data_IF_221828982125
#
_entry.id   IF_221828982125
#
_cell.length_a   1.000
_cell.length_b   1.000
_cell.length_c   1.000
_cell.angle_alpha   90.00
_cell.angle_beta   90.00
_cell.angle_gamma   90.00
#
_symmetry.space_group_name_H-M   'P 1'
#
loop_
_entity.id
_entity.type
_entity.pdbx_description
1 polymer ?
#
# COMPACT_ATOMS: atom_id res chain seq x y z
N UNK A 1 -3.45 5.29 13.00
CA UNK A 1 -2.47 5.62 11.86
C UNK A 1 -3.74 6.23 11.11
N UNK A 2 -2.93 6.87 9.45
CA UNK A 2 -3.59 7.35 8.40
C UNK A 2 -3.79 6.05 7.74
N UNK A 3 -4.82 5.97 6.81
CA UNK A 3 -4.69 4.54 5.65
C UNK A 3 -4.93 5.97 4.29
N UNK A 4 -4.08 5.57 3.50
CA UNK A 4 -4.23 6.59 2.43
C UNK A 4 -3.79 5.55 0.89
N UNK A 5 -4.73 5.90 -0.31
CA UNK A 5 -4.75 5.21 -0.91
C UNK A 5 -3.63 5.66 -1.73
N UNK A 6 -3.01 5.08 -2.33
CA UNK A 6 -2.05 5.21 -3.40
C UNK A 6 -1.50 4.19 -4.55
N UNK A 7 -2.63 3.35 -5.25
CA UNK A 7 -2.24 2.54 -6.20
C UNK A 7 -2.07 3.25 -7.28
N UNK A 8 -3.15 4.13 -7.94
CA UNK A 8 -2.57 4.50 -8.96
C UNK A 8 -1.78 6.14 -9.14
N UNK A 9 -2.04 6.49 -10.13
CA UNK A 9 -0.83 8.01 -10.42
C UNK A 9 -2.31 8.99 -10.09
N UNK A 10 -3.16 9.18 -10.06
CA UNK A 10 -4.38 9.99 -9.22
C UNK A 10 -4.38 10.47 -8.49
N UNK A 11 -3.91 9.23 -7.21
CA UNK A 11 -3.30 9.82 -5.86
C UNK A 11 -2.54 10.72 -5.72
N UNK A 12 -1.44 11.24 -6.74
CA UNK A 12 -0.77 12.38 -6.98
C UNK A 12 0.83 11.50 -5.72
N UNK A 13 1.55 12.24 -5.37
CA UNK A 13 2.81 11.67 -5.15
C UNK A 13 2.78 12.02 -3.15
N UNK A 14 3.86 11.35 -3.10
CA UNK A 14 4.54 11.80 -1.11
C UNK A 14 4.87 12.45 -0.71
N UNK A 15 4.95 13.63 -1.31
CA UNK A 15 5.39 15.37 -0.85
C UNK A 15 4.20 15.50 0.32
N UNK A 16 3.59 15.25 0.16
CA UNK A 16 2.45 16.03 1.65
C UNK A 16 2.69 14.93 2.79
N UNK A 17 3.52 13.56 2.72
CA UNK A 17 3.61 13.31 4.26
C UNK A 17 5.17 13.78 4.79
N UNK A 18 5.78 14.99 4.13
CA UNK A 18 6.91 15.68 4.81
C UNK A 18 5.59 16.63 5.94
N UNK A 19 4.56 16.57 6.01
CA UNK A 19 3.37 17.65 6.99
C UNK A 19 3.09 16.19 7.97
N UNK A 20 3.37 15.31 7.96
CA UNK A 20 3.24 14.01 8.95
C UNK A 20 3.81 14.35 10.48
N UNK A 21 2.89 14.40 11.60
CA UNK A 21 2.91 14.39 12.40
C UNK A 21 4.34 13.18 13.72
N UNK A 22 5.19 13.50 14.03
CA UNK A 22 6.02 12.81 15.07
C UNK A 22 5.33 11.51 15.65
N UNK A 23 5.91 10.77 15.36
CA UNK A 23 5.22 9.37 15.90
C UNK A 23 3.52 9.12 15.22
N UNK A 24 3.42 9.82 14.34
CA UNK A 24 1.86 9.43 13.37
C UNK A 24 2.58 8.05 12.26
N UNK A 25 1.95 7.27 12.55
CA UNK A 25 2.04 6.08 11.55
C UNK A 25 1.10 6.24 10.55
N UNK A 26 1.34 6.02 8.85
CA UNK A 26 0.78 6.14 7.56
C UNK A 26 1.04 4.71 7.13
N UNK A 27 -0.23 4.51 6.93
CA UNK A 27 -0.74 3.21 6.03
C UNK A 27 -0.57 3.09 4.48
N UNK A 28 0.32 2.79 3.77
CA UNK A 28 0.23 3.15 2.46
C UNK A 28 -0.47 2.00 1.54
N UNK A 29 -1.71 2.63 0.74
CA UNK A 29 -2.38 1.61 -0.16
C UNK A 29 -1.89 1.14 -1.25
N UNK A 30 -0.47 0.71 -1.45
CA UNK A 30 -0.06 0.08 -2.14
C UNK A 30 -0.48 -0.52 -3.62
N UNK A 31 -1.53 -1.53 -2.95
CA UNK A 31 -1.67 -2.93 -4.08
C UNK A 31 -3.04 -2.47 -3.74
N UNK A 32 -3.77 -2.75 -5.65
CA UNK A 32 -4.96 -2.42 -5.67
C UNK A 32 -5.58 -3.41 -5.59
N UNK A 33 -7.05 -2.83 -5.08
CA UNK A 33 -8.48 -4.29 -4.63
C UNK A 33 -9.36 -3.94 -5.84
N UNK A 34 -8.91 -2.78 -6.93
CA UNK A 34 -9.98 -3.10 -8.24
C UNK A 34 -10.13 -3.85 -9.43
N UNK A 35 -8.54 -4.45 -9.25
CA UNK A 35 -8.38 -5.19 -10.59
C UNK A 35 -7.43 -6.76 -9.65
N UNK A 36 -7.86 -7.84 -10.63
CA UNK A 36 -6.82 -8.92 -10.24
C UNK A 36 -5.29 -9.09 -10.57
N UNK A 37 -4.77 -8.15 -11.39
CA UNK A 37 -3.56 -8.38 -11.95
C UNK A 37 -2.73 -7.99 -10.54
N UNK A 38 -1.46 -8.45 -10.32
CA UNK A 38 -0.99 -8.57 -9.33
C UNK A 38 0.44 -7.32 -9.59
N UNK A 39 0.46 -6.91 -8.81
CA UNK A 39 2.07 -6.11 -8.74
C UNK A 39 3.01 -6.41 -8.00
N UNK A 40 4.33 -5.58 -8.86
CA UNK A 40 5.33 -6.00 -8.80
C UNK A 40 6.02 -5.99 -7.31
N UNK A 41 6.61 -6.85 -7.05
CA UNK A 41 7.30 -6.24 -5.34
C UNK A 41 8.57 -5.57 -5.11
N UNK A 42 9.28 -5.50 -6.29
CA UNK A 42 10.29 -4.29 -6.92
C UNK A 42 9.57 -3.30 -6.73
N UNK A 43 8.45 -2.62 -7.19
CA UNK A 43 7.55 -1.55 -7.44
C UNK A 43 7.36 -0.90 -6.70
N UNK A 44 6.81 -1.99 -5.60
CA UNK A 44 5.77 -1.82 -4.41
C UNK A 44 6.94 -1.60 -3.46
N UNK A 45 8.36 -1.80 -3.40
CA UNK A 45 9.87 -1.56 -2.59
C UNK A 45 10.23 -0.12 -3.04
N UNK A 46 10.26 0.16 -4.39
CA UNK A 46 10.50 1.95 -4.50
C UNK A 46 9.48 2.60 -4.09
N UNK A 47 7.98 2.29 -4.35
CA UNK A 47 7.18 2.74 -3.65
C UNK A 47 7.07 3.42 -2.31
N UNK A 48 7.50 2.46 -1.97
CA UNK A 48 7.72 2.55 -0.21
C UNK A 48 9.23 3.40 -0.08
N UNK A 49 10.43 3.79 -0.52
CA UNK A 49 11.58 4.21 -0.47
C UNK A 49 11.11 5.47 -0.85
N UNK A 50 10.78 5.58 -2.06
CA UNK A 50 9.93 7.39 -2.47
C UNK A 50 9.35 7.89 -0.92
N UNK A 51 8.47 7.36 -0.53
CA UNK A 51 7.53 7.96 0.26
C UNK A 51 8.42 8.01 1.55
N UNK A 52 9.38 7.13 1.94
CA UNK A 52 10.27 7.39 3.07
C UNK A 52 11.33 8.61 2.71
N UNK A 53 11.19 8.65 1.71
CA UNK A 53 12.03 10.20 1.18
C UNK A 53 11.09 11.96 2.20
N UNK A 54 10.15 10.87 2.63
CA UNK A 54 8.92 12.05 3.53
C UNK A 54 8.68 11.62 4.87
N UNK A 55 8.40 11.10 4.94
CA UNK A 55 8.95 10.61 6.40
C UNK A 55 9.54 9.14 7.08
N UNK A 56 9.98 9.23 7.86
CA UNK A 56 10.44 8.17 8.73
C UNK A 56 9.98 6.53 8.60
N UNK A 57 11.21 5.93 7.69
CA UNK A 57 10.54 4.45 7.62
C UNK A 57 9.37 4.02 8.64
N UNK A 58 9.58 4.24 9.66
CA UNK A 58 8.99 3.61 11.39
C UNK A 58 8.17 4.25 10.79
N UNK A 59 7.16 5.04 10.61
CA UNK A 59 6.17 5.71 10.44
C UNK A 59 5.45 5.17 9.11
N UNK A 60 6.05 4.40 8.16
CA UNK A 60 5.34 3.97 7.25
C UNK A 60 4.97 2.44 7.52
N UNK A 61 3.97 1.84 6.84
CA UNK A 61 3.27 0.24 6.97
C UNK A 61 2.92 0.28 5.75
N UNK A 62 2.52 -1.07 4.92
CA UNK A 62 1.78 -1.31 3.69
C UNK A 62 0.56 -2.03 3.82
N UNK A 63 -0.07 -1.61 3.24
CA UNK A 63 -1.97 -2.03 2.76
C UNK A 63 -2.23 -2.39 1.39
N UNK A 64 -3.06 -3.02 0.80
CA UNK A 64 -3.88 -2.66 0.05
C UNK A 64 -4.81 -1.46 -0.18
N UNK A 65 -5.24 -0.85 -1.47
CA UNK A 65 -5.45 0.43 -0.75
C UNK A 65 -6.98 0.46 -0.35
N UNK A 66 -7.95 -0.40 -0.39
CA UNK A 66 -9.38 -0.34 0.36
C UNK A 66 -9.44 -2.07 0.83
N UNK A 67 -10.61 -2.15 0.83
CA UNK A 67 -10.91 -3.79 1.14
C UNK A 67 -11.63 -4.06 -0.13
N UNK A 68 -11.79 -5.67 -0.40
CA UNK A 68 -12.23 -6.08 -1.34
C UNK A 68 -13.65 -6.01 -1.70
N UNK A 69 -13.80 -5.31 -0.91
CA UNK A 69 -15.54 -5.52 -1.21
C UNK A 69 -16.24 -3.98 -1.28
N UNK A 70 -15.36 -3.34 -2.20
CA UNK A 70 -15.54 -2.09 -1.62
C UNK A 70 -17.18 -1.23 -2.95
N UNK A 71 -17.77 -2.07 -3.38
CA UNK A 71 -19.01 -1.56 -4.17
C UNK A 71 -20.06 -2.40 -4.39
N UNK A 72 -21.41 -2.44 -4.26
CA UNK A 72 -22.68 -3.05 -4.36
C UNK A 72 -22.76 -4.22 -5.53
N UNK A 73 -21.31 -4.20 -6.31
CA UNK A 73 -21.25 -5.44 -7.04
C UNK A 73 -19.88 -6.22 -7.01
N UNK A 74 -19.49 -5.56 -6.11
CA UNK A 74 -18.26 -6.61 -5.73
C UNK A 74 -17.02 -6.30 -6.53
N UNK A 75 -16.08 -6.02 -6.21
CA UNK A 75 -14.58 -5.88 -7.07
C UNK A 75 -14.37 -7.48 -8.08
N UNK A 76 -14.50 -7.43 -9.26
CA UNK A 76 -14.42 -8.80 -9.59
C UNK A 76 -13.37 -8.96 -10.00
N UNK A 77 -12.73 -9.60 -8.25
CA UNK A 77 -11.20 -10.11 -8.12
C UNK A 77 -11.37 -11.61 -7.67
N UNK A 78 -10.73 -12.54 -8.04
CA UNK A 78 -11.34 -14.27 -7.68
C UNK A 78 -10.79 -13.78 -6.18
N UNK A 79 -10.95 -15.02 -5.23
CA UNK A 79 -10.34 -15.34 -3.94
C UNK A 79 -9.37 -15.30 -4.04
N UNK A 80 -8.54 -16.19 -5.03
CA UNK A 80 -7.42 -16.48 -5.07
C UNK A 80 -6.42 -15.33 -5.52
N UNK A 81 -6.81 -14.33 -6.57
CA UNK A 81 -5.95 -13.30 -6.40
C UNK A 81 -6.00 -12.44 -5.43
N UNK A 82 -7.18 -12.23 -4.43
CA UNK A 82 -7.36 -11.77 -3.13
C UNK A 82 -6.24 -12.06 -2.34
N UNK A 83 -6.16 -13.56 -2.01
CA UNK A 83 -5.48 -14.10 -1.03
C UNK A 83 -3.54 -13.72 -1.41
N UNK A 84 -3.84 -13.75 -2.83
CA UNK A 84 -2.24 -13.39 -3.34
C UNK A 84 -1.93 -12.44 -3.45
N UNK A 85 -2.56 -11.57 -2.99
CA UNK A 85 -2.40 -9.83 -2.94
C UNK A 85 -1.92 -9.75 -1.46
N UNK A 86 -2.78 -10.03 -0.36
CA UNK A 86 -2.45 -10.22 0.79
C UNK A 86 -1.17 -10.83 1.01
N UNK A 87 -0.81 -12.18 0.53
CA UNK A 87 0.49 -12.78 0.86
C UNK A 87 1.49 -11.74 0.19
N UNK A 88 1.11 -11.15 -0.91
CA UNK A 88 2.35 -10.01 -1.51
C UNK A 88 2.68 -9.03 -0.65
N UNK A 89 1.62 -8.38 0.00
CA UNK A 89 1.58 -7.57 1.04
C UNK A 89 2.52 -7.88 2.47
N UNK A 90 2.19 -9.15 3.03
CA UNK A 90 2.91 -9.39 4.34
C UNK A 90 3.75 -9.34 3.44
N UNK A 91 4.69 -10.34 2.41
CA UNK A 91 5.71 -10.70 2.13
C UNK A 91 6.61 -9.39 2.04
N UNK A 92 6.08 -8.37 0.78
CA UNK A 92 6.74 -6.98 0.83
C UNK A 92 7.13 -6.56 2.31
N UNK A 93 6.62 -6.28 2.73
CA UNK A 93 6.60 -6.06 4.27
C UNK A 93 7.96 -6.69 4.84
N UNK A 94 7.80 -7.75 5.29
CA UNK A 94 9.05 -8.53 5.93
C UNK A 94 10.17 -8.16 5.65
N UNK A 95 10.26 -8.28 4.05
CA UNK A 95 11.33 -8.17 2.95
C UNK A 95 12.01 -6.18 3.15
N UNK A 96 10.92 -5.37 3.80
CA UNK A 96 10.87 -3.92 4.70
C UNK A 96 11.62 -3.65 5.90
N UNK A 97 10.27 -4.28 6.44
CA UNK A 97 10.70 -4.34 7.91
C UNK A 97 10.78 -5.54 9.00
N UNK A 98 11.18 -6.14 8.45
CA UNK A 98 11.45 -7.49 8.77
C UNK A 98 12.81 -7.60 9.59
N UNK A 99 13.20 -7.16 10.44
CA UNK A 99 14.52 -7.50 11.53
C UNK A 99 13.75 -7.64 13.01
#
# INVERSE_FOLDING_TARGET
AYFLEYDDDRSGDFRPLRFLPKGKVVVLGLVTTKFGEMESKDALKRRIDEAAKYAPLEQLCLSPQCGFSSTVHGNNIAVEAQRSKLKLVVETAREVWGS
#
